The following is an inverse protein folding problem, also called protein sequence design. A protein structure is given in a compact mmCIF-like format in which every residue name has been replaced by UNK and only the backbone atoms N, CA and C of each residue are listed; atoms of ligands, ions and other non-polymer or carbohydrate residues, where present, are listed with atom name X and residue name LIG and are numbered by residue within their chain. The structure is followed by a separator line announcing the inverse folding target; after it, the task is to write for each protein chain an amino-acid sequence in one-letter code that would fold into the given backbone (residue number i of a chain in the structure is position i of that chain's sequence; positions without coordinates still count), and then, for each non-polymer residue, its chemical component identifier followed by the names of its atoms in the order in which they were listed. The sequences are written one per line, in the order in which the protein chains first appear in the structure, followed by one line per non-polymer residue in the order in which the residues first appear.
data_IF_532091773278
#
_entry.id   IF_532091773278
#
_cell.length_a   1.000
_cell.length_b   1.000
_cell.length_c   1.000
_cell.angle_alpha   90.00
_cell.angle_beta   90.00
_cell.angle_gamma   90.00
#
_symmetry.space_group_name_H-M   'P 1'
#
loop_
_entity.id
_entity.type
_entity.pdbx_description
1 polymer ?
#
# COMPACT_ATOMS: atom_id res chain seq x y z
N UNK A 1 -5.24 -45.27 70.73
CA UNK A 1 -5.70 -44.83 69.66
C UNK A 1 -7.03 -44.34 70.35
N UNK A 2 -7.43 -42.92 69.97
CA UNK A 2 -8.30 -42.05 70.08
C UNK A 2 -8.43 -40.75 69.44
N UNK A 3 -9.36 -40.37 68.73
CA UNK A 3 -9.30 -39.08 67.99
C UNK A 3 -9.38 -37.85 68.65
N UNK A 4 -8.02 -36.97 68.03
CA UNK A 4 -8.91 -35.45 68.24
C UNK A 4 -9.68 -34.75 66.79
N UNK A 5 -10.57 -34.17 66.88
CA UNK A 5 -11.50 -34.02 66.01
C UNK A 5 -11.10 -32.12 66.59
N UNK A 6 -10.61 -31.13 65.28
CA UNK A 6 -10.56 -29.44 65.59
C UNK A 6 -11.40 -29.32 64.65
N UNK A 7 -12.18 -28.83 64.57
CA UNK A 7 -13.28 -28.37 63.53
C UNK A 7 -12.84 -26.84 63.00
N UNK A 8 -11.72 -26.50 62.22
CA UNK A 8 -11.42 -25.94 61.26
C UNK A 8 -12.76 -25.01 60.31
N UNK A 9 -12.66 -23.63 60.85
CA UNK A 9 -13.77 -23.08 59.43
C UNK A 9 -13.44 -22.31 58.83
N UNK A 10 -13.78 -23.14 57.56
CA UNK A 10 -12.97 -22.32 55.90
C UNK A 10 -14.26 -21.38 55.91
N UNK A 11 -13.31 -19.85 55.92
CA UNK A 11 -14.32 -18.67 54.91
C UNK A 11 -13.67 -18.91 53.76
N UNK A 12 -15.34 -19.08 53.07
CA UNK A 12 -15.25 -18.83 51.68
C UNK A 12 -15.14 -17.79 50.94
N UNK A 13 -13.73 -16.48 51.51
CA UNK A 13 -13.78 -15.77 50.19
C UNK A 13 -13.91 -16.07 48.84
N UNK A 14 -15.22 -15.50 48.20
CA UNK A 14 -15.52 -15.95 46.74
C UNK A 14 -15.15 -14.39 46.16
N UNK A 15 -14.03 -14.84 45.26
CA UNK A 15 -13.32 -14.01 44.83
C UNK A 15 -14.30 -13.45 43.46
N UNK A 16 -15.46 -12.36 43.52
CA UNK A 16 -16.66 -11.84 42.30
C UNK A 16 -15.47 -11.49 41.83
N UNK A 17 -15.05 -12.78 40.49
CA UNK A 17 -14.65 -11.97 39.20
C UNK A 17 -15.38 -11.45 38.21
N UNK A 18 -15.67 -10.02 38.58
CA UNK A 18 -16.27 -9.02 37.45
C UNK A 18 -15.02 -9.25 36.25
N UNK A 19 -16.05 -10.04 35.26
CA UNK A 19 -15.32 -10.23 33.78
C UNK A 19 -15.91 -8.51 33.14
N UNK A 20 -14.81 -8.07 32.76
CA UNK A 20 -14.87 -7.11 31.84
C UNK A 20 -15.69 -7.75 30.89
N UNK A 21 -16.21 -7.29 30.32
CA UNK A 21 -16.77 -7.03 28.98
C UNK A 21 -15.85 -6.59 28.22
N UNK A 22 -15.01 -6.77 27.72
CA UNK A 22 -14.29 -6.39 26.38
C UNK A 22 -15.11 -6.30 25.26
N UNK A 23 -15.45 -5.25 24.85
CA UNK A 23 -15.98 -4.99 23.68
C UNK A 23 -15.41 -5.64 22.73
N UNK A 24 -15.57 -7.00 21.97
CA UNK A 24 -14.97 -7.74 21.20
C UNK A 24 -15.26 -6.15 19.45
N UNK A 25 -14.27 -6.21 19.25
CA UNK A 25 -13.92 -5.37 18.20
C UNK A 25 -14.78 -6.48 16.81
N UNK A 26 -15.52 -5.97 16.77
CA UNK A 26 -16.48 -6.51 15.46
C UNK A 26 -16.26 -6.32 14.48
N UNK A 27 -15.94 -7.20 13.48
CA UNK A 27 -15.13 -7.60 12.34
C UNK A 27 -16.15 -6.55 11.44
N UNK A 28 -15.61 -5.67 10.59
CA UNK A 28 -16.49 -4.46 9.75
C UNK A 28 -17.21 -5.76 8.80
N UNK A 29 -18.70 -4.84 8.46
CA UNK A 29 -19.67 -5.56 7.70
C UNK A 29 -19.76 -4.59 6.81
N UNK A 30 -19.80 -4.91 4.99
CA UNK A 30 -19.94 -4.76 4.29
C UNK A 30 -21.54 -4.56 3.53
N UNK A 31 -21.80 -3.66 2.88
CA UNK A 31 -22.90 -3.87 2.09
C UNK A 31 -23.42 -2.82 0.96
N UNK A 32 -23.68 -3.98 -0.13
CA UNK A 32 -23.78 -3.46 -1.99
C UNK A 32 -25.16 -3.38 -2.30
N UNK A 33 -25.49 -2.20 -2.64
CA UNK A 33 -26.56 -1.68 -3.12
C UNK A 33 -27.89 -2.46 -2.28
N UNK A 34 -27.90 -2.21 -0.72
CA UNK A 34 -28.65 -2.76 0.23
C UNK A 34 -28.53 -4.04 0.45
N UNK A 35 -27.72 -5.04 -0.22
CA UNK A 35 -27.75 -6.10 0.24
C UNK A 35 -25.99 -6.12 0.86
N UNK A 36 -25.75 -7.55 2.07
CA UNK A 36 -25.01 -7.65 2.87
C UNK A 36 -24.27 -8.45 2.31
N UNK A 37 -22.77 -8.11 2.18
CA UNK A 37 -22.18 -8.57 1.76
C UNK A 37 -21.23 -10.16 2.64
N UNK A 38 -21.48 -11.56 2.65
CA UNK A 38 -21.22 -12.44 3.61
C UNK A 38 -20.25 -12.81 3.12
N UNK A 39 -19.49 -13.38 3.85
CA UNK A 39 -18.24 -14.59 3.46
C UNK A 39 -16.65 -13.44 3.15
N UNK A 40 -17.13 -12.80 3.01
CA UNK A 40 -15.71 -11.36 2.94
C UNK A 40 -15.57 -11.01 4.13
N UNK A 41 -14.19 -10.63 4.78
CA UNK A 41 -13.91 -10.53 6.15
C UNK A 41 -13.07 -9.12 5.41
N UNK A 42 -13.69 -7.96 6.33
CA UNK A 42 -13.35 -6.42 5.86
C UNK A 42 -12.12 -6.34 7.36
N UNK A 43 -11.63 -5.47 7.37
CA UNK A 43 -10.48 -4.51 8.21
C UNK A 43 -10.40 -3.53 8.65
N UNK A 44 -10.50 -3.02 10.06
CA UNK A 44 -10.13 -1.64 10.04
C UNK A 44 -8.60 -1.65 10.29
N UNK A 45 -7.67 -0.92 9.23
CA UNK A 45 -6.24 -1.42 9.37
C UNK A 45 -5.95 0.73 9.28
N UNK A 46 -5.21 1.18 10.50
CA UNK A 46 -4.45 2.83 10.45
C UNK A 46 -6.25 3.50 10.13
N UNK A 47 -7.18 3.21 10.34
CA UNK A 47 -9.01 4.22 10.47
C UNK A 47 -9.38 3.72 9.21
N UNK A 48 -8.63 2.85 8.52
CA UNK A 48 -9.52 2.83 7.12
C UNK A 48 -10.16 1.24 6.81
N UNK A 49 -10.92 1.50 6.54
CA UNK A 49 -11.87 0.10 6.03
C UNK A 49 -10.93 -0.51 4.95
N UNK A 50 -10.51 -1.60 4.79
CA UNK A 50 -9.67 -2.48 4.03
C UNK A 50 -10.90 -3.84 3.93
N UNK A 51 -10.98 -4.09 2.28
CA UNK A 51 -11.70 -4.78 1.86
C UNK A 51 -10.62 -5.74 0.68
N UNK A 52 -11.57 -7.55 0.68
CA UNK A 52 -11.29 -7.75 -0.77
C UNK A 52 -11.92 -7.46 -1.37
N UNK A 53 -10.71 -7.20 -2.73
CA UNK A 53 -11.21 -6.66 -3.55
C UNK A 53 -11.82 -7.65 -4.36
N UNK A 54 -12.29 -8.65 -4.36
CA UNK A 54 -13.11 -9.82 -5.56
C UNK A 54 -14.52 -9.66 -4.50
N UNK A 55 -14.45 -9.68 -3.30
CA UNK A 55 -14.88 -10.21 -2.74
C UNK A 55 -16.47 -9.09 -2.48
N UNK A 56 -15.78 -8.04 -2.85
CA UNK A 56 -16.82 -6.64 -2.71
C UNK A 56 -17.10 -5.93 -3.67
N UNK A 57 -15.95 -5.74 -4.90
CA UNK A 57 -15.88 -5.00 -6.02
C UNK A 57 -16.50 -5.61 -7.10
N UNK A 58 -16.51 -6.83 -7.35
CA UNK A 58 -17.48 -7.79 -8.15
C UNK A 58 -19.10 -7.45 -7.77
N UNK A 59 -18.99 -7.06 -6.53
CA UNK A 59 -20.64 -7.40 -6.12
C UNK A 59 -21.27 -5.77 -6.63
N UNK A 60 -20.75 -4.61 -7.40
CA UNK A 60 -20.94 -3.96 -7.72
C UNK A 60 -21.39 -3.66 -9.45
N UNK A 61 -22.41 -3.84 -9.74
CA UNK A 61 -22.96 -3.52 -11.07
C UNK A 61 -21.93 -3.20 -12.76
N UNK A 62 -22.24 -4.31 -13.36
CA UNK A 62 -21.09 -3.68 -14.32
C UNK A 62 -19.94 -3.61 -14.38
N UNK A 63 -19.28 -4.68 -13.00
CA UNK A 63 -18.05 -4.30 -12.68
C UNK A 63 -17.32 -5.68 -12.68
N UNK A 64 -16.51 -6.09 -13.24
CA UNK A 64 -14.79 -7.20 -13.41
C UNK A 64 -13.54 -7.00 -12.61
N UNK A 65 -13.24 -7.88 -12.66
CA UNK A 65 -11.97 -7.84 -11.55
C UNK A 65 -11.55 -9.05 -11.71
N UNK A 66 -10.13 -8.63 -12.13
CA UNK A 66 -8.57 -9.82 -12.78
C UNK A 66 -7.75 -9.49 -12.04
N UNK A 67 -7.32 -10.92 -11.59
CA UNK A 67 -5.84 -10.58 -10.89
C UNK A 67 -4.67 -11.02 -11.91
N UNK A 68 -3.58 -10.31 -11.77
CA UNK A 68 -1.98 -10.94 -12.25
C UNK A 68 -1.65 -11.01 -11.49
N UNK A 69 -1.26 -12.43 -11.14
CA UNK A 69 -0.37 -13.62 -10.01
C UNK A 69 0.98 -12.87 -10.21
N UNK A 70 1.89 -13.19 -11.36
CA UNK A 70 2.90 -12.68 -11.51
C UNK A 70 3.39 -11.51 -11.62
N UNK A 71 1.86 -10.56 -11.64
CA UNK A 71 2.68 -9.19 -12.02
C UNK A 71 2.28 -8.73 -10.73
N UNK A 72 1.84 -9.20 -9.46
CA UNK A 72 1.08 -8.86 -8.45
C UNK A 72 0.22 -7.99 -8.26
N UNK A 73 -0.83 -7.74 -9.51
CA UNK A 73 -1.57 -6.89 -10.18
C UNK A 73 -3.18 -6.91 -10.12
N UNK A 74 -4.11 -6.14 -9.94
CA UNK A 74 -5.43 -6.55 -9.75
C UNK A 74 -5.96 -5.42 -10.82
N UNK A 75 -6.82 -5.90 -12.01
CA UNK A 75 -7.63 -4.86 -12.83
C UNK A 75 -9.00 -5.00 -12.70
N UNK A 76 -9.37 -3.74 -12.35
CA UNK A 76 -11.00 -3.89 -12.14
C UNK A 76 -11.18 -2.80 -13.10
N UNK A 77 -12.85 -3.34 -13.80
CA UNK A 77 -13.06 -2.76 -15.25
C UNK A 77 -14.46 -2.38 -14.67
N UNK A 78 -15.23 -1.49 -15.14
CA UNK A 78 -16.74 -1.14 -14.89
C UNK A 78 -16.87 0.09 -16.13
N UNK A 79 -18.09 -0.30 -17.10
CA UNK A 79 -18.10 0.37 -18.45
C UNK A 79 -16.70 0.45 -18.62
N UNK A 80 -16.66 1.94 -19.28
CA UNK A 80 -15.17 2.54 -20.18
C UNK A 80 -13.81 3.07 -18.94
N UNK A 81 -14.45 2.57 -17.71
CA UNK A 81 -13.45 2.77 -16.65
C UNK A 81 -12.20 1.97 -16.48
N UNK A 82 -11.04 2.10 -16.59
CA UNK A 82 -10.20 0.68 -15.76
C UNK A 82 -9.06 1.19 -15.18
N UNK A 83 -9.23 0.12 -13.98
CA UNK A 83 -8.52 0.77 -12.43
C UNK A 83 -7.35 -0.16 -12.78
N UNK A 84 -5.72 -0.09 -12.86
CA UNK A 84 -4.76 -1.33 -12.74
C UNK A 84 -4.16 -0.71 -11.32
N UNK A 85 -4.24 -1.18 -10.29
CA UNK A 85 -3.83 -1.47 -9.17
C UNK A 85 -2.37 -2.49 -8.72
N UNK A 86 -1.31 -2.00 -8.15
CA UNK A 86 -0.47 -3.17 -7.64
C UNK A 86 -0.25 -2.95 -6.46
N UNK A 87 0.04 -4.66 -5.91
CA UNK A 87 0.06 -4.46 -4.75
C UNK A 87 1.42 -3.99 -3.94
N UNK A 88 0.92 -3.52 -3.00
CA UNK A 88 2.19 -2.62 -2.19
C UNK A 88 2.23 -0.79 -2.47
N UNK A 89 1.85 -0.66 -3.73
CA UNK A 89 2.30 1.04 -4.85
C UNK A 89 0.91 1.87 -3.44
N UNK A 90 1.81 2.72 -3.90
CA UNK A 90 0.94 3.80 -3.01
C UNK A 90 -0.40 4.57 -4.09
N UNK A 91 -0.14 4.27 -5.03
CA UNK A 91 -1.16 4.45 -6.34
C UNK A 91 -1.65 3.91 -6.95
N UNK A 92 -2.64 4.02 -7.84
CA UNK A 92 -3.79 3.51 -8.89
C UNK A 92 -3.67 3.99 -10.01
N UNK A 93 -3.73 3.30 -11.12
CA UNK A 93 -3.86 4.34 -12.18
C UNK A 93 -5.51 3.51 -13.04
N UNK A 94 -5.97 5.16 -12.60
CA UNK A 94 -7.68 5.37 -13.43
C UNK A 94 -7.80 5.55 -14.73
N UNK A 95 -7.75 4.85 -15.92
CA UNK A 95 -8.15 5.67 -17.00
C UNK A 95 -6.99 5.72 -18.23
N UNK A 96 -5.84 5.52 -17.53
CA UNK A 96 -4.52 5.98 -17.34
C UNK A 96 -3.64 6.58 -16.90
N UNK A 97 -4.32 7.31 -16.08
CA UNK A 97 -3.99 8.83 -15.33
C UNK A 97 -3.96 7.66 -13.79
N UNK A 98 -2.38 8.56 -13.48
CA UNK A 98 -2.63 7.89 -11.73
C UNK A 98 -3.08 8.73 -10.82
N UNK A 99 -3.31 8.09 -9.90
CA UNK A 99 -4.31 8.35 -8.69
C UNK A 99 -3.44 8.19 -7.49
N UNK A 100 -3.60 8.66 -5.95
CA UNK A 100 -3.21 8.21 -5.17
C UNK A 100 -4.28 7.96 -4.31
N UNK A 101 -3.45 6.06 -3.59
CA UNK A 101 -4.22 5.81 -2.44
C UNK A 101 -3.87 6.34 -1.23
N UNK A 102 -5.03 6.41 0.02
CA UNK A 102 -4.52 6.57 1.03
C UNK A 102 -4.13 5.58 1.60
N UNK A 103 -4.10 4.53 1.27
CA UNK A 103 -3.61 3.26 1.91
C UNK A 103 -2.68 2.68 0.99
N UNK A 104 -1.77 1.89 0.79
CA UNK A 104 -1.73 0.83 0.02
C UNK A 104 -2.34 -0.28 -0.21
N UNK A 105 -2.15 -1.27 -1.39
CA UNK A 105 -2.70 -2.87 -1.30
C UNK A 105 -1.90 -3.28 -0.54
N UNK A 106 -2.52 -4.03 0.26
CA UNK A 106 -2.18 -5.39 0.77
C UNK A 106 -2.29 -6.45 0.50
N UNK A 107 -1.45 -7.60 0.90
CA UNK A 107 -1.78 -8.93 1.13
C UNK A 107 -2.25 -9.52 2.37
N UNK A 108 -3.83 -10.32 2.67
CA UNK A 108 -4.28 -10.60 3.60
C UNK A 108 -5.38 -11.84 3.76
N UNK A 109 -5.10 -12.84 4.59
CA UNK A 109 -5.62 -14.07 4.34
C UNK A 109 -6.06 -14.39 3.65
N UNK A 110 -4.91 -14.74 2.13
CA UNK A 110 -5.51 -15.02 0.85
C UNK A 110 -5.85 -13.87 0.24
N UNK A 111 -6.33 -12.66 0.64
CA UNK A 111 -6.93 -11.74 -0.79
C UNK A 111 -5.71 -10.52 -0.47
N UNK A 112 -6.35 -9.65 -1.70
CA UNK A 112 -6.08 -8.31 -1.68
C UNK A 112 -6.64 -7.60 -1.19
N UNK A 113 -6.63 -7.10 -0.17
CA UNK A 113 -6.95 -5.52 0.50
C UNK A 113 -6.61 -4.52 0.08
N UNK A 114 -7.78 -3.80 -0.31
CA UNK A 114 -7.81 -2.03 -0.41
C UNK A 114 -8.48 -1.28 -0.17
N UNK A 115 -8.08 0.24 0.57
CA UNK A 115 -9.51 1.12 0.69
C UNK A 115 -10.24 1.21 0.26
N UNK A 116 -11.33 0.75 0.77
CA UNK A 116 -13.07 0.59 0.15
C UNK A 116 -13.15 1.65 -0.04
N UNK A 117 -13.47 3.24 0.36
CA UNK A 117 -13.61 4.41 -0.10
C UNK A 117 -13.09 4.55 -1.67
N UNK A 118 -11.24 4.10 -1.85
CA UNK A 118 -10.84 4.75 -3.18
C UNK A 118 -11.55 3.55 -4.49
N UNK A 119 -11.54 2.58 -3.93
CA UNK A 119 -12.36 1.93 -5.53
C UNK A 119 -13.66 2.00 -5.23
N UNK A 120 -14.52 2.47 -4.78
CA UNK A 120 -15.97 2.95 -4.74
C UNK A 120 -15.78 3.84 -5.43
N UNK A 121 -15.04 5.18 -4.81
CA UNK A 121 -15.74 6.88 -5.81
C UNK A 121 -14.60 5.93 -7.29
N UNK A 122 -13.48 5.79 -7.47
CA UNK A 122 -12.77 5.93 -8.76
C UNK A 122 -14.05 5.07 -9.66
N UNK A 123 -14.68 4.34 -9.01
CA UNK A 123 -15.81 2.96 -9.80
C UNK A 123 -17.04 4.05 -9.78
N UNK A 124 -16.97 5.39 -9.34
CA UNK A 124 -18.94 6.53 -9.73
C UNK A 124 -19.60 5.89 -8.23
N UNK A 125 -18.91 4.85 -7.73
CA UNK A 125 -19.94 4.79 -6.58
C UNK A 125 -20.14 5.54 -5.27
N UNK A 126 -20.85 5.69 -4.04
CA UNK A 126 -20.72 6.11 -3.04
C UNK A 126 -20.47 5.30 -1.98
N UNK A 127 -19.63 5.57 -0.91
CA UNK A 127 -19.28 4.82 0.18
C UNK A 127 -19.90 6.05 1.75
N UNK A 128 -20.87 5.07 2.34
CA UNK A 128 -21.29 5.48 4.08
C UNK A 128 -20.89 4.89 4.93
N UNK A 129 -20.30 5.17 6.03
CA UNK A 129 -19.79 4.22 7.48
C UNK A 129 -20.10 5.08 8.63
N UNK A 130 -20.57 3.67 8.56
CA UNK A 130 -21.33 3.80 10.39
C UNK A 130 -20.64 3.14 11.44
N UNK A 131 -19.59 4.32 11.96
CA UNK A 131 -19.13 3.79 13.30
C UNK A 131 -19.61 2.83 13.84
N UNK A 132 -20.87 3.34 14.57
CA UNK A 132 -21.67 2.92 15.48
C UNK A 132 -21.91 1.18 15.26
N UNK A 133 -22.02 0.84 14.33
CA UNK A 133 -22.98 -0.67 13.77
C UNK A 133 -21.76 -0.97 13.10
N UNK A 134 -20.47 -0.44 13.17
CA UNK A 134 -19.35 -0.88 12.07
C UNK A 134 -19.38 -1.32 10.83
N UNK A 135 -20.52 -0.91 10.19
CA UNK A 135 -21.05 -1.14 8.67
C UNK A 135 -20.52 0.01 7.62
N UNK A 136 -19.65 -0.53 6.46
CA UNK A 136 -19.75 0.25 5.38
C UNK A 136 -20.93 0.25 4.44
N UNK A 137 -21.54 0.90 3.43
CA UNK A 137 -22.55 0.81 2.68
C UNK A 137 -21.82 1.46 1.54
N UNK A 138 -22.11 0.58 0.32
CA UNK A 138 -21.66 1.35 -0.57
C UNK A 138 -22.69 1.08 -1.41
N UNK A 139 -23.30 2.05 -2.68
CA UNK A 139 -24.61 2.56 -3.49
C UNK A 139 -23.90 2.55 -4.78
N UNK A 140 -24.38 2.28 -5.98
CA UNK A 140 -23.88 2.30 -6.99
C UNK A 140 -24.95 1.96 -8.09
N UNK A 141 -25.45 2.84 -8.87
CA UNK A 141 -26.25 2.93 -9.75
C UNK A 141 -25.87 2.39 -11.27
N UNK A 142 -26.50 1.50 -11.72
CA UNK A 142 -26.37 0.72 -12.92
C UNK A 142 -25.94 2.11 -14.52
N UNK A 143 -25.14 1.44 -15.31
CA UNK A 143 -24.70 2.59 -16.11
C UNK A 143 -24.34 4.39 -15.50
N UNK A 144 -24.15 4.54 -14.20
CA UNK A 144 -23.93 5.67 -13.83
C UNK A 144 -22.24 5.64 -13.56
N UNK A 145 -21.35 5.58 -14.58
CA UNK A 145 -20.03 5.64 -14.09
C UNK A 145 -20.03 7.12 -13.95
N UNK A 146 -20.18 7.72 -12.83
CA UNK A 146 -19.53 9.08 -12.52
C UNK A 146 -18.14 8.87 -13.10
N UNK A 147 -17.63 9.47 -14.31
CA UNK A 147 -16.67 10.10 -14.99
C UNK A 147 -16.28 11.16 -13.63
N UNK A 148 -15.59 10.94 -12.13
CA UNK A 148 -14.65 11.46 -11.58
C UNK A 148 -13.98 12.27 -12.77
N UNK A 149 -14.21 13.51 -12.86
CA UNK A 149 -13.12 14.55 -13.46
C UNK A 149 -12.24 14.25 -12.08
N UNK A 150 -11.57 13.30 -12.48
CA UNK A 150 -9.77 13.87 -12.28
C UNK A 150 -9.19 14.69 -13.37
N UNK A 151 -9.75 16.29 -12.61
CA UNK A 151 -9.80 17.32 -13.42
C UNK A 151 -8.44 16.94 -14.04
N UNK A 152 -7.99 16.58 -15.07
CA UNK A 152 -6.74 17.47 -15.88
C UNK A 152 -6.41 18.58 -15.39
N UNK A 153 -5.47 19.00 -13.87
CA UNK A 153 -4.50 19.25 -14.32
C UNK A 153 -3.38 18.89 -13.26
N UNK A 154 -2.34 18.74 -13.30
CA UNK A 154 -1.52 18.91 -12.20
C UNK A 154 -1.68 20.61 -11.39
N UNK A 155 -1.63 20.89 -10.21
CA UNK A 155 -2.29 21.71 -9.85
C UNK A 155 -1.32 22.90 -10.43
N UNK A 156 -1.92 23.87 -11.21
CA UNK A 156 -1.63 24.97 -11.87
C UNK A 156 -0.50 25.63 -11.12
N UNK A 157 0.91 25.46 -11.53
CA UNK A 157 1.98 26.17 -10.55
C UNK A 157 2.76 25.68 -9.24
N UNK A 158 2.55 24.14 -9.67
CA UNK A 158 3.27 23.11 -8.31
C UNK A 158 3.94 22.23 -8.92
N UNK A 159 4.96 22.01 -9.04
CA UNK A 159 5.85 20.73 -9.21
C UNK A 159 5.00 18.95 -9.12
N UNK A 160 4.67 18.87 -9.84
CA UNK A 160 4.34 17.13 -9.46
C UNK A 160 5.85 16.77 -9.03
N UNK A 161 5.51 15.88 -7.71
CA UNK A 161 6.67 14.86 -7.39
C UNK A 161 6.11 13.55 -7.09
N UNK A 162 7.41 12.70 -8.43
CA UNK A 162 7.39 11.33 -8.04
C UNK A 162 7.84 10.91 -6.84
N UNK A 163 7.08 9.86 -5.65
CA UNK A 163 7.96 9.85 -4.78
C UNK A 163 7.99 8.11 -4.95
N UNK A 164 9.31 7.60 -4.18
CA UNK A 164 9.67 6.35 -4.60
C UNK A 164 9.50 5.93 -2.60
N UNK A 165 8.89 4.50 -2.30
CA UNK A 165 8.47 4.39 -1.03
C UNK A 165 9.33 2.63 -1.06
N UNK A 166 10.15 2.78 0.28
CA UNK A 166 10.58 1.21 0.96
C UNK A 166 9.96 1.19 2.34
N UNK A 167 9.11 0.24 2.65
CA UNK A 167 8.80 0.00 3.89
C UNK A 167 7.70 0.61 4.63
N UNK A 168 7.12 1.86 4.08
CA UNK A 168 6.20 3.10 4.38
C UNK A 168 6.98 4.40 4.26
N UNK A 169 8.34 4.50 4.12
CA UNK A 169 8.97 5.66 4.02
C UNK A 169 9.23 5.71 2.40
N UNK A 170 8.97 7.17 2.82
CA UNK A 170 9.61 7.88 1.07
C UNK A 170 11.19 7.85 1.27
N UNK A 171 12.04 7.51 0.27
CA UNK A 171 12.92 7.23 0.13
C UNK A 171 13.98 8.29 -1.18
N UNK A 172 12.93 8.25 -2.18
CA UNK A 172 13.22 9.33 -3.34
C UNK A 172 12.29 10.15 -3.53
N UNK A 173 12.64 11.33 -3.95
CA UNK A 173 11.80 12.31 -4.63
C UNK A 173 12.39 12.52 -5.61
N UNK A 174 11.67 12.71 -6.90
CA UNK A 174 12.03 13.28 -8.25
C UNK A 174 11.07 14.40 -8.57
N UNK A 175 11.89 15.65 -8.46
CA UNK A 175 11.70 16.53 -9.07
C UNK A 175 11.13 17.04 -10.77
N UNK A 176 12.44 16.08 -11.07
CA UNK A 176 12.85 16.02 -12.89
C UNK A 176 11.94 14.69 -13.46
N UNK A 177 10.97 14.46 -14.42
CA UNK A 177 10.76 13.23 -15.13
C UNK A 177 12.21 12.69 -16.03
N UNK A 178 13.03 13.60 -15.85
CA UNK A 178 14.79 13.05 -16.36
C UNK A 178 14.40 12.55 -18.09
N UNK A 179 14.48 11.06 -18.46
CA UNK A 179 13.82 10.85 -19.67
C UNK A 179 13.10 10.41 -19.50
N UNK A 180 11.91 10.33 -18.62
CA UNK A 180 10.74 9.76 -19.03
C UNK A 180 9.82 10.61 -19.70
N UNK A 181 8.40 10.41 -19.69
CA UNK A 181 7.26 11.54 -19.84
C UNK A 181 6.83 12.44 -18.58
N UNK A 182 6.89 11.81 -17.17
CA UNK A 182 6.70 12.40 -15.63
C UNK A 182 7.44 12.04 -15.16
N UNK A 183 7.26 12.43 -13.52
CA UNK A 183 8.32 12.38 -12.66
C UNK A 183 7.80 11.21 -11.76
N UNK A 184 6.20 10.94 -12.45
CA UNK A 184 5.74 9.60 -11.56
C UNK A 184 5.76 8.60 -12.61
N UNK A 185 5.93 8.51 -13.92
CA UNK A 185 6.69 7.25 -15.02
C UNK A 185 8.04 6.76 -14.53
N UNK A 186 8.73 7.82 -14.26
CA UNK A 186 10.20 7.71 -13.43
C UNK A 186 9.96 6.81 -11.68
N UNK A 187 8.97 7.24 -11.24
CA UNK A 187 8.85 6.96 -9.92
C UNK A 187 8.51 5.86 -10.29
N UNK A 188 7.44 5.43 -10.84
CA UNK A 188 7.12 3.82 -11.08
C UNK A 188 8.34 2.65 -11.46
N UNK A 189 9.08 3.22 -12.59
CA UNK A 189 9.94 2.49 -13.00
C UNK A 189 11.12 2.61 -12.17
N UNK A 190 11.60 3.16 -11.24
CA UNK A 190 12.31 2.67 -10.25
C UNK A 190 12.06 2.12 -9.30
N UNK A 191 10.80 1.52 -8.86
CA UNK A 191 10.21 0.78 -8.27
C UNK A 191 10.06 -0.42 -8.42
N UNK A 192 9.77 -0.73 -9.81
CA UNK A 192 10.14 -1.84 -10.63
C UNK A 192 11.41 -2.00 -10.50
N UNK A 193 12.59 -1.30 -11.22
CA UNK A 193 14.06 -1.45 -11.18
C UNK A 193 14.28 -2.08 -9.30
N UNK A 194 13.60 -1.21 -8.55
CA UNK A 194 13.62 -1.88 -6.58
C UNK A 194 13.57 -2.92 -6.45
N UNK A 195 12.62 -3.00 -7.18
CA UNK A 195 12.02 -4.87 -6.78
C UNK A 195 12.81 -5.95 -7.69
N UNK A 196 13.07 -5.53 -8.75
CA UNK A 196 14.52 -6.38 -9.88
C UNK A 196 15.37 -6.43 -9.10
N UNK A 197 16.12 -5.70 -8.62
CA UNK A 197 17.37 -5.74 -8.08
C UNK A 197 17.66 -6.03 -6.52
N UNK A 198 16.30 -6.24 -5.84
CA UNK A 198 16.17 -6.95 -5.08
C UNK A 198 15.83 -8.41 -4.67
N UNK A 199 15.35 -8.71 -6.35
CA UNK A 199 15.20 -10.13 -6.65
C UNK A 199 16.78 -10.57 -6.87
N UNK A 200 17.60 -9.97 -7.48
CA UNK A 200 19.02 -10.57 -7.96
C UNK A 200 20.14 -10.58 -7.10
N UNK A 201 20.18 -9.51 -5.72
CA UNK A 201 20.87 -9.02 -5.12
C UNK A 201 20.36 -9.29 -3.27
N UNK A 202 18.80 -9.53 -3.43
CA UNK A 202 18.66 -8.70 -2.10
C UNK A 202 18.67 -10.25 -1.26
N UNK A 203 18.05 -10.41 0.16
CA UNK A 203 18.14 -11.72 1.06
C UNK A 203 17.48 -12.53 0.53
N UNK A 204 17.93 -14.24 0.34
CA UNK A 204 17.10 -15.27 -0.06
C UNK A 204 16.31 -15.17 1.01
N UNK A 205 14.94 -15.36 1.27
CA UNK A 205 13.92 -15.71 2.28
C UNK A 205 14.31 -15.97 3.69
N UNK A 206 14.31 -15.13 4.07
CA UNK A 206 15.18 -14.88 5.98
C UNK A 206 16.24 -14.24 5.90
N UNK A 207 16.68 -14.18 5.06
CA UNK A 207 18.14 -13.67 5.44
C UNK A 207 18.35 -12.00 5.39
N UNK A 208 19.45 -11.72 5.61
CA UNK A 208 19.75 -10.80 5.77
C UNK A 208 19.92 -9.62 4.92
N UNK A 209 19.79 -8.53 4.70
CA UNK A 209 20.74 -7.89 3.27
C UNK A 209 21.84 -7.23 3.80
N UNK A 210 22.74 -7.47 2.42
CA UNK A 210 24.05 -7.46 2.20
C UNK A 210 24.22 -5.63 1.74
N UNK A 211 24.82 -4.83 2.47
CA UNK A 211 24.90 -2.99 2.34
C UNK A 211 25.74 -3.02 0.71
N UNK A 212 26.78 -3.95 0.81
CA UNK A 212 27.74 -3.88 -0.56
C UNK A 212 26.77 -4.03 -1.64
N UNK A 213 25.83 -4.45 -1.86
CA UNK A 213 25.39 -4.65 -3.12
C UNK A 213 24.26 -3.26 -3.69
N UNK A 214 24.59 -2.61 -2.94
CA UNK A 214 24.21 -1.08 -3.19
C UNK A 214 25.25 -0.19 -3.40
N UNK A 215 25.51 -0.26 -4.70
CA UNK A 215 26.36 0.79 -5.13
C UNK A 215 26.56 1.86 -6.13
N UNK A 216 27.42 2.68 -6.38
CA UNK A 216 27.65 3.85 -7.46
C UNK A 216 28.18 3.31 -8.53
N UNK A 217 27.85 3.17 -10.46
CA UNK A 217 28.03 3.22 -11.34
C UNK A 217 28.05 4.61 -11.94
N UNK A 218 28.73 4.46 -13.60
CA UNK A 218 28.21 5.70 -14.21
C UNK A 218 27.60 5.24 -15.55
N UNK A 219 26.53 6.12 -16.04
CA UNK A 219 26.13 5.71 -17.46
C UNK A 219 26.60 7.20 -18.39
N UNK A 220 26.93 7.11 -19.46
CA UNK A 220 26.62 8.61 -20.16
C UNK A 220 27.08 9.68 -19.17
N UNK A 221 28.42 9.45 -18.43
CA UNK A 221 28.81 10.99 -17.43
C UNK A 221 27.72 10.87 -15.71
N UNK A 222 26.63 10.21 -15.91
CA UNK A 222 25.76 10.42 -14.88
C UNK A 222 25.96 9.46 -13.79
N UNK A 223 26.07 10.04 -12.37
CA UNK A 223 26.25 8.79 -11.47
C UNK A 223 24.56 8.36 -11.43
N UNK A 224 25.09 6.35 -11.30
CA UNK A 224 23.64 5.59 -11.68
C UNK A 224 23.74 4.78 -10.02
N UNK A 225 22.81 4.80 -9.37
CA UNK A 225 22.63 3.79 -8.70
C UNK A 225 22.14 2.70 -8.65
N UNK A 226 23.20 1.44 -8.45
CA UNK A 226 23.07 0.21 -8.80
C UNK A 226 22.63 -0.54 -7.66
N UNK A 227 21.74 -1.56 -8.00
CA UNK A 227 21.34 -2.74 -6.57
C UNK A 227 21.63 -4.27 -7.56
N UNK A 228 22.52 -5.01 -7.25
CA UNK A 228 23.25 -6.26 -7.83
C UNK A 228 23.73 -5.64 -8.98
N UNK A 229 22.64 -6.53 -10.15
CA UNK A 229 23.01 -6.07 -11.20
C UNK A 229 22.50 -4.80 -12.30
N UNK A 230 21.20 -4.52 -11.04
CA UNK A 230 20.26 -3.89 -11.38
C UNK A 230 20.30 -2.32 -11.86
N UNK A 231 20.77 -1.24 -12.78
CA UNK A 231 20.34 -0.01 -12.92
C UNK A 231 18.94 0.59 -12.17
N UNK A 232 19.18 1.15 -10.95
CA UNK A 232 18.13 1.40 -10.21
C UNK A 232 17.47 3.03 -10.55
N UNK A 233 18.33 3.74 -10.24
CA UNK A 233 18.66 5.79 -10.49
C UNK A 233 19.44 5.84 -11.60
N UNK A 234 19.61 6.44 -12.43
CA UNK A 234 20.31 7.41 -13.23
C UNK A 234 19.72 8.88 -12.49
N UNK A 235 20.88 9.76 -11.97
CA UNK A 235 20.97 10.98 -11.37
C UNK A 235 20.94 12.08 -12.17
N UNK A 236 20.42 12.85 -12.67
CA UNK A 236 20.38 13.28 -14.00
C UNK A 236 21.31 14.87 -13.35
N UNK A 237 21.64 15.77 -14.24
CA UNK A 237 21.92 17.19 -13.78
C UNK A 237 20.62 17.89 -13.45
N UNK A 238 19.56 17.46 -14.11
CA UNK A 238 18.22 18.07 -13.75
C UNK A 238 17.82 17.89 -11.97
N UNK A 239 17.39 16.60 -12.05
CA UNK A 239 17.55 16.44 -10.48
C UNK A 239 18.57 16.83 -9.23
N UNK A 240 20.24 16.88 -9.67
CA UNK A 240 20.73 17.94 -8.98
C UNK A 240 20.65 19.54 -8.72
N UNK A 241 20.38 19.90 -9.73
CA UNK A 241 19.47 21.07 -9.64
C UNK A 241 18.50 21.46 -8.85
N UNK A 242 17.48 20.75 -9.15
CA UNK A 242 15.97 20.44 -8.26
C UNK A 242 16.18 20.52 -7.04
N UNK A 243 16.95 19.54 -6.56
CA UNK A 243 17.62 19.99 -4.72
C UNK A 243 18.48 20.19 -4.18
N UNK A 244 19.40 21.53 -5.62
CA UNK A 244 20.24 22.24 -5.20
C UNK A 244 21.54 21.63 -4.93
N UNK A 245 21.69 20.30 -5.21
CA UNK A 245 22.93 19.62 -4.73
C UNK A 245 23.62 18.99 -6.12
N UNK A 246 25.07 19.10 -5.87
CA UNK A 246 26.04 17.87 -6.86
C UNK A 246 25.23 17.04 -7.14
N UNK A 247 25.78 16.69 -8.58
CA UNK A 247 25.18 15.19 -8.69
C UNK A 247 25.42 14.19 -8.25
N UNK A 248 27.31 13.59 -7.53
CA UNK A 248 27.48 12.95 -7.24
C UNK A 248 27.04 12.71 -5.43
N UNK A 249 26.98 14.00 -4.87
CA UNK A 249 26.58 14.06 -3.27
C UNK A 249 24.80 14.09 -3.46
N UNK A 250 24.08 14.10 -4.60
CA UNK A 250 22.49 13.50 -4.28
C UNK A 250 22.17 12.18 -5.05
N UNK A 251 23.42 11.76 -5.34
CA UNK A 251 23.18 10.02 -5.81
C UNK A 251 23.96 9.37 -4.71
N UNK A 252 24.68 9.79 -3.61
CA UNK A 252 25.32 9.79 -2.41
C UNK A 252 24.06 9.43 -1.32
N UNK A 253 23.44 10.55 -1.30
CA UNK A 253 22.27 10.69 -0.47
C UNK A 253 21.20 9.83 -0.65
N UNK A 254 20.75 9.90 -1.66
CA UNK A 254 19.65 8.44 -2.21
C UNK A 254 20.43 7.31 -1.95
N UNK A 255 21.41 6.83 -2.43
CA UNK A 255 21.56 5.45 -2.02
C UNK A 255 21.51 5.28 -0.41
N UNK A 256 22.42 6.22 0.45
CA UNK A 256 22.22 6.19 1.78
C UNK A 256 20.92 6.07 2.60
N UNK A 257 19.43 6.63 1.76
CA UNK A 257 18.40 6.71 2.47
C UNK A 257 17.89 4.91 1.63
N UNK A 258 18.42 4.30 0.62
CA UNK A 258 17.41 3.33 -0.27
C UNK A 258 18.40 2.01 0.54
N UNK A 259 19.75 2.51 1.08
CA UNK A 259 20.40 1.54 1.75
C UNK A 259 19.63 1.66 3.33
N UNK A 260 19.48 2.64 3.93
CA UNK A 260 19.16 2.56 5.63
C UNK A 260 17.62 2.03 5.31
N UNK A 261 16.40 1.91 4.50
CA UNK A 261 15.54 1.42 4.43
C UNK A 261 15.50 0.00 4.39
N UNK A 262 16.14 -0.57 3.33
CA UNK A 262 16.51 -1.84 3.13
C UNK A 262 17.27 -2.70 4.63
N UNK A 263 18.01 -1.80 5.29
CA UNK A 263 18.42 -2.20 6.48
C UNK A 263 17.24 -2.97 7.79
N UNK A 264 16.80 -1.61 7.50
CA UNK A 264 15.62 -1.53 8.12
C UNK A 264 14.19 -2.54 8.19
N UNK A 265 14.01 -3.00 6.92
CA UNK A 265 13.49 -4.16 7.05
C UNK A 265 13.86 -5.11 7.00
N UNK A 266 15.10 -5.72 6.42
CA UNK A 266 16.09 -7.02 6.22
C UNK A 266 16.68 -7.26 7.14
N UNK A 267 17.38 -6.00 8.43
CA UNK A 267 18.34 -6.42 8.62
C UNK A 267 19.96 -6.77 8.38
N UNK A 268 21.20 -5.53 8.94
CA UNK A 268 22.54 -5.66 8.64
C UNK A 268 23.24 -7.26 8.52
N UNK A 269 23.51 -7.74 7.04
CA UNK A 269 24.48 -8.93 7.36
C UNK A 269 25.72 -8.78 7.64
#
# INVERSE_FOLDING_TARGET
MRKRHCFGVLWWVGVLSLAALTPGLTAPRVVVNGKAVRGVPAYVISGRVMVPVRGVIERIPDTGVQWDARRKQVWVRRGETRVKLNVGSGYAHVGGQEVPLDMPLRLGDGHTLMPLRFVAEVLGARVDWDAARQVATITAEPGQTRALAYRSAPREGKPQLGHVAIGGDTILTFRSPGRFASVEERAARVTELLSDGLADAGPETGGRFNPASLWLSRARGNPVIMLGKVAVVEVTPEDAGAHKMDQQALADAWMAKIRAALIGIYGNR
#
